data_IF_844697862019
#
_entry.id   IF_844697862019
#
_cell.length_a   1.000
_cell.length_b   1.000
_cell.length_c   1.000
_cell.angle_alpha   90.00
_cell.angle_beta   90.00
_cell.angle_gamma   90.00
#
_symmetry.space_group_name_H-M   'P 1'
#
loop_
_entity.id
_entity.type
_entity.pdbx_description
1 polymer ?
#
# COMPACT_ATOMS: atom_id res chain seq x y z
N UNK A 1 -19.73 4.33 -3.99
CA UNK A 1 -20.68 5.56 -3.42
C UNK A 1 -18.84 5.77 -3.19
N UNK A 2 -18.39 7.50 -4.01
CA UNK A 2 -17.19 8.02 -3.71
C UNK A 2 -17.02 8.25 -1.93
N UNK A 3 -15.67 8.00 -1.53
CA UNK A 3 -15.08 8.90 -0.51
C UNK A 3 -14.06 9.12 -0.65
N UNK A 4 -13.63 10.63 0.53
CA UNK A 4 -12.28 11.24 0.07
C UNK A 4 -11.23 10.04 0.87
N UNK A 5 -10.65 10.77 0.23
CA UNK A 5 -8.80 10.14 0.59
C UNK A 5 -8.72 10.76 2.12
N UNK A 6 -8.45 9.70 2.61
CA UNK A 6 -7.49 10.12 4.09
C UNK A 6 -6.05 9.66 4.87
N UNK A 7 -5.84 9.16 3.67
CA UNK A 7 -4.10 8.85 3.82
C UNK A 7 -3.62 9.04 2.75
N UNK A 8 -2.19 8.83 2.48
CA UNK A 8 -1.07 9.33 1.79
C UNK A 8 -0.24 7.49 2.20
N UNK A 9 -0.55 6.68 0.90
CA UNK A 9 0.34 5.60 0.79
C UNK A 9 1.51 5.42 -0.70
N UNK A 10 1.95 4.59 -0.07
CA UNK A 10 2.96 4.03 -0.98
C UNK A 10 2.68 2.50 -2.31
N UNK A 11 2.94 3.28 -3.08
CA UNK A 11 2.24 2.15 -4.34
C UNK A 11 2.90 0.57 -3.79
N UNK A 12 4.48 1.07 -4.11
CA UNK A 12 5.53 0.12 -3.61
C UNK A 12 5.84 0.36 -2.18
N UNK A 13 5.47 -0.81 -1.17
CA UNK A 13 5.67 -0.28 0.41
C UNK A 13 7.65 -0.40 0.41
N UNK A 14 7.56 1.34 1.38
CA UNK A 14 9.46 1.17 1.26
C UNK A 14 9.86 -0.19 2.03
N UNK A 15 9.11 -1.19 2.78
CA UNK A 15 9.91 -1.90 3.06
C UNK A 15 10.68 -3.40 2.06
N UNK A 16 9.93 -3.13 0.80
CA UNK A 16 9.69 -3.79 -0.26
C UNK A 16 11.09 -3.15 -1.09
N UNK A 17 11.34 -1.99 -0.98
CA UNK A 17 12.14 -1.40 -1.69
C UNK A 17 11.60 -0.01 -2.72
N UNK A 18 10.46 0.18 -2.44
CA UNK A 18 10.00 1.62 -2.72
C UNK A 18 10.01 2.95 -2.36
N UNK A 19 10.10 3.34 -3.15
CA UNK A 19 11.11 4.57 -3.26
C UNK A 19 9.77 5.77 -2.00
N UNK A 20 10.94 6.36 -1.09
CA UNK A 20 10.09 7.15 -0.06
C UNK A 20 9.06 8.16 -0.56
N UNK A 21 9.80 9.26 -0.91
CA UNK A 21 9.32 10.49 -1.26
C UNK A 21 8.97 10.67 -2.94
N UNK A 22 8.86 9.86 -3.65
CA UNK A 22 8.86 9.59 -5.06
C UNK A 22 7.32 9.56 -5.50
N UNK A 23 6.90 11.10 -6.26
CA UNK A 23 5.36 11.20 -6.55
C UNK A 23 4.59 10.22 -6.63
N UNK A 24 5.05 9.38 -7.52
CA UNK A 24 5.24 8.46 -8.89
C UNK A 24 5.05 7.16 -7.75
N UNK A 25 5.69 7.06 -6.70
CA UNK A 25 5.30 6.13 -5.90
C UNK A 25 4.31 6.39 -4.82
N UNK A 26 3.59 7.79 -5.02
CA UNK A 26 2.64 7.62 -3.70
C UNK A 26 1.37 8.18 -3.98
N UNK A 27 0.18 7.09 -3.58
CA UNK A 27 -1.76 7.26 -3.50
C UNK A 27 -2.12 7.81 -2.88
N UNK A 28 -3.27 8.37 -2.87
CA UNK A 28 -4.00 8.70 -1.63
C UNK A 28 -5.43 8.05 -1.69
N UNK A 29 -5.91 7.53 -0.78
CA UNK A 29 -6.72 6.58 -0.28
C UNK A 29 -7.38 6.83 0.76
N UNK A 30 -8.96 6.54 0.34
CA UNK A 30 -9.81 6.29 1.50
C UNK A 30 -9.30 5.24 2.77
N UNK A 31 -10.16 5.54 3.99
CA UNK A 31 -9.99 4.14 5.00
C UNK A 31 -10.03 2.76 4.21
N UNK A 32 -11.15 2.27 3.77
CA UNK A 32 -11.52 1.37 3.27
C UNK A 32 -10.39 0.99 2.37
N UNK A 33 -10.02 1.12 1.26
CA UNK A 33 -9.00 0.95 0.18
C UNK A 33 -7.76 0.98 0.69
N UNK A 34 -7.46 1.56 1.82
CA UNK A 34 -6.16 1.60 2.04
C UNK A 34 -5.90 -0.06 3.26
N UNK A 35 -6.87 0.12 3.57
CA UNK A 35 -7.09 -1.59 4.27
C UNK A 35 -7.40 -2.63 3.31
N UNK A 36 -7.76 -2.88 2.37
CA UNK A 36 -7.62 -3.59 1.60
C UNK A 36 -6.55 -3.86 0.83
N UNK A 37 -5.41 -2.70 0.75
CA UNK A 37 -4.29 -2.58 -0.18
C UNK A 37 -3.25 -3.60 1.46
N UNK A 38 -3.71 -3.11 2.49
CA UNK A 38 -2.63 -3.66 3.50
C UNK A 38 -2.98 -5.11 3.61
N UNK A 39 -4.21 -5.49 3.66
CA UNK A 39 -4.33 -7.23 3.82
C UNK A 39 -3.72 -7.65 2.37
N UNK A 40 -4.27 -7.06 1.18
CA UNK A 40 -3.30 -7.78 0.17
C UNK A 40 -1.71 -7.77 0.20
N UNK A 41 -1.24 -6.71 0.76
CA UNK A 41 0.22 -7.08 0.79
C UNK A 41 0.45 -7.76 1.98
N UNK A 42 -0.30 -7.62 2.94
CA UNK A 42 0.23 -9.04 3.86
C UNK A 42 0.46 -10.44 3.60
N UNK A 43 -0.82 -10.74 2.78
CA UNK A 43 -1.31 -12.05 2.03
C UNK A 43 0.09 -12.17 1.57
N UNK A 44 0.48 -11.56 0.23
CA UNK A 44 1.21 -11.48 -0.36
C UNK A 44 2.99 -11.66 -0.21
N UNK A 45 2.83 -10.82 1.29
CA UNK A 45 4.29 -11.55 2.11
C UNK A 45 4.09 -12.89 2.90
N UNK A 46 3.20 -13.11 3.40
CA UNK A 46 3.13 -14.69 3.85
C UNK A 46 3.92 -15.74 2.49
N UNK A 47 2.81 -15.25 1.11
CA UNK A 47 3.20 -16.35 0.41
C UNK A 47 4.70 -16.36 -0.45
N UNK A 48 5.84 -15.54 0.30
CA UNK A 48 6.68 -14.70 -0.28
C UNK A 48 8.03 -15.27 0.75
N UNK A 49 7.54 -16.06 1.78
CA UNK A 49 8.48 -16.92 3.09
C UNK A 49 8.83 -17.59 2.10
N UNK A 50 10.76 -17.53 2.09
CA UNK A 50 11.51 -18.80 1.70
C UNK A 50 11.18 -20.15 2.35
N UNK A 51 11.05 -21.09 2.09
CA UNK A 51 11.07 -22.80 2.72
C UNK A 51 12.58 -22.94 3.26
#
# INVERSE_FOLDING_TARGET
MLQPAKVVDHIVPVKQGGERFERANLQSLCVPCHNAKTASETASLRNQAPS
#
